data_IF_984481689248
#
_entry.id   IF_984481689248
#
_cell.length_a   1.000
_cell.length_b   1.000
_cell.length_c   1.000
_cell.angle_alpha   90.00
_cell.angle_beta   90.00
_cell.angle_gamma   90.00
#
_symmetry.space_group_name_H-M   'P 1'
#
loop_
_entity.id
_entity.type
_entity.pdbx_description
1 polymer ?
#
# COMPACT_ATOMS: atom_id res chain seq x y z
N UNK A 1 25.01 -5.14 -15.85
CA UNK A 1 24.59 -6.19 -15.18
C UNK A 1 23.15 -6.15 -15.25
N UNK A 2 21.96 -6.45 -16.26
CA UNK A 2 20.63 -5.55 -15.60
C UNK A 2 20.07 -6.52 -14.90
N UNK A 3 19.21 -5.80 -13.62
CA UNK A 3 18.61 -6.58 -12.85
C UNK A 3 17.08 -7.18 -13.95
N UNK A 4 17.44 -8.31 -13.60
CA UNK A 4 16.17 -9.64 -14.37
C UNK A 4 15.24 -9.43 -13.41
N UNK A 5 14.28 -9.00 -13.46
CA UNK A 5 13.36 -8.81 -12.46
C UNK A 5 11.68 -8.67 -13.22
N UNK A 6 10.70 -9.78 -12.69
CA UNK A 6 9.40 -9.13 -13.40
C UNK A 6 8.58 -9.50 -11.85
N UNK A 7 8.01 -8.45 -12.12
CA UNK A 7 7.23 -8.05 -10.61
C UNK A 7 5.56 -9.18 -10.84
N UNK A 8 5.20 -9.76 -10.06
CA UNK A 8 4.01 -10.56 -9.77
C UNK A 8 2.86 -9.65 -10.12
N UNK A 9 2.14 -9.31 -11.53
CA UNK A 9 0.98 -8.43 -11.48
C UNK A 9 -0.19 -9.49 -11.42
N UNK A 10 -1.23 -8.74 -10.91
CA UNK A 10 -3.00 -9.18 -10.95
C UNK A 10 -3.50 -8.39 -11.88
N UNK A 11 -4.59 -9.25 -12.42
CA UNK A 11 -5.74 -8.21 -13.38
C UNK A 11 -7.00 -8.60 -12.38
N UNK A 12 -7.64 -7.10 -12.52
CA UNK A 12 -9.23 -7.21 -12.09
C UNK A 12 -10.15 -6.77 -13.04
N UNK A 13 -10.69 -7.37 -13.45
CA UNK A 13 -11.76 -7.03 -14.96
C UNK A 13 -12.59 -7.06 -14.17
N UNK A 14 -13.83 -5.78 -14.58
CA UNK A 14 -14.92 -5.40 -14.81
C UNK A 14 -15.72 -4.78 -15.78
N UNK A 15 -17.45 -4.55 -15.57
CA UNK A 15 -17.86 -4.19 -17.04
C UNK A 15 -17.19 -2.98 -17.24
N UNK A 16 -16.51 -2.23 -18.40
CA UNK A 16 -15.83 -0.76 -18.35
C UNK A 16 -14.25 -0.80 -18.63
N UNK A 17 -13.83 -2.16 -18.10
CA UNK A 17 -12.25 -2.16 -18.12
C UNK A 17 -11.66 -3.49 -17.27
N UNK A 18 -10.57 -2.84 -17.29
CA UNK A 18 -9.20 -3.68 -16.30
C UNK A 18 -8.85 -2.68 -15.44
N UNK A 19 -8.32 -3.26 -14.55
CA UNK A 19 -7.15 -2.43 -13.79
C UNK A 19 -5.77 -3.34 -13.35
N UNK A 20 -4.56 -3.87 -13.46
CA UNK A 20 -3.85 -4.11 -13.30
C UNK A 20 -2.73 -3.85 -12.55
N UNK A 21 -2.51 -5.11 -11.02
CA UNK A 21 -2.04 -3.71 -10.19
C UNK A 21 -0.94 -5.12 -9.41
N UNK A 22 0.36 -4.69 -9.00
CA UNK A 22 1.57 -5.22 -8.21
C UNK A 22 1.37 -4.74 -6.81
N UNK A 23 2.37 -5.57 -6.09
CA UNK A 23 2.90 -5.39 -5.11
C UNK A 23 3.65 -4.17 -4.30
N UNK A 24 3.60 -3.75 -3.09
CA UNK A 24 4.19 -2.44 -3.20
C UNK A 24 5.60 -2.40 -2.75
N UNK A 25 6.55 -1.37 -3.59
CA UNK A 25 7.87 -1.42 -3.34
C UNK A 25 8.08 -0.24 -2.34
N UNK A 26 9.77 -0.36 -2.09
CA UNK A 26 10.14 0.73 -1.30
C UNK A 26 9.64 2.00 -1.30
N UNK A 27 9.64 2.47 -3.11
CA UNK A 27 9.74 3.98 -3.31
C UNK A 27 7.89 4.44 -3.34
N UNK A 28 7.09 2.73 -3.49
CA UNK A 28 5.96 3.16 -3.00
C UNK A 28 5.19 3.81 -1.78
N UNK A 29 6.00 2.84 -0.58
CA UNK A 29 5.62 3.05 0.61
C UNK A 29 6.06 4.70 0.79
N UNK A 30 7.38 4.64 0.79
CA UNK A 30 7.81 6.22 0.83
C UNK A 30 6.93 7.21 0.50
N UNK A 31 6.98 7.22 -0.71
CA UNK A 31 6.24 8.19 -1.67
C UNK A 31 4.66 8.39 -0.43
N UNK A 32 3.54 7.22 -0.33
CA UNK A 32 2.81 6.98 0.69
C UNK A 32 2.75 7.38 1.78
N UNK A 33 4.27 6.86 2.67
CA UNK A 33 4.13 8.01 3.81
C UNK A 33 4.56 8.87 3.69
N UNK A 34 5.22 9.71 3.18
CA UNK A 34 5.48 11.17 2.68
C UNK A 34 4.58 12.09 2.30
N UNK A 35 3.03 11.88 1.18
CA UNK A 35 2.24 12.33 1.38
C UNK A 35 1.07 12.37 2.59
N UNK A 36 1.07 10.89 2.72
CA UNK A 36 -0.34 10.74 3.78
C UNK A 36 0.22 10.19 4.83
N UNK A 37 0.94 11.07 5.58
CA UNK A 37 1.89 10.20 6.66
C UNK A 37 0.67 10.29 8.21
N UNK A 38 0.10 10.82 8.00
CA UNK A 38 -1.48 10.56 9.44
C UNK A 38 -2.20 9.26 8.81
N UNK A 39 -2.67 9.06 7.85
CA UNK A 39 -3.06 7.49 7.21
C UNK A 39 -2.11 6.69 7.50
N UNK A 40 -1.08 6.60 6.62
CA UNK A 40 0.15 5.81 6.59
C UNK A 40 0.43 5.42 7.96
N UNK A 41 0.32 5.77 9.36
CA UNK A 41 0.34 5.76 10.84
C UNK A 41 -0.91 4.95 10.96
N UNK A 42 -2.00 5.52 10.96
CA UNK A 42 -3.66 4.82 11.13
C UNK A 42 -3.63 3.59 10.23
N UNK A 43 -2.82 3.51 9.44
CA UNK A 43 -2.70 2.01 8.08
C UNK A 43 -1.89 1.46 9.21
N UNK A 44 -0.63 1.60 9.81
CA UNK A 44 0.16 1.07 10.35
C UNK A 44 -0.30 -0.01 11.72
N UNK A 45 -0.79 1.64 12.35
CA UNK A 45 -1.22 1.13 13.73
C UNK A 45 -1.94 0.05 13.57
N UNK A 46 -3.16 -0.28 12.28
CA UNK A 46 -4.20 -1.15 12.27
C UNK A 46 -3.56 -2.56 12.25
N UNK A 47 -2.36 -2.76 11.29
CA UNK A 47 -1.13 -3.70 11.17
C UNK A 47 -0.92 -4.50 12.48
N UNK A 48 -0.29 -3.75 13.13
CA UNK A 48 0.87 -3.66 13.92
C UNK A 48 0.81 -4.29 15.16
N UNK A 49 0.70 -5.51 15.81
CA UNK A 49 0.61 -5.99 16.57
C UNK A 49 -0.27 -7.61 16.51
N UNK A 50 -0.96 -7.77 15.07
CA UNK A 50 -1.63 -8.31 14.99
C UNK A 50 -0.75 -9.34 13.97
N UNK A 51 -1.42 -11.33 14.29
CA UNK A 51 -0.59 -12.56 14.26
C UNK A 51 -0.74 -12.43 12.49
N UNK A 52 -0.33 -13.14 11.81
CA UNK A 52 -0.23 -13.49 10.51
C UNK A 52 -1.08 -14.41 10.58
N UNK A 53 -1.80 -15.21 11.18
CA UNK A 53 -3.06 -16.03 11.18
C UNK A 53 -4.35 -15.49 10.90
N UNK A 54 -4.54 -14.39 12.00
CA UNK A 54 -5.81 -13.59 12.18
C UNK A 54 -6.21 -12.63 10.31
N UNK A 55 -4.91 -12.50 9.79
CA UNK A 55 -5.39 -12.12 8.18
C UNK A 55 -6.28 -13.14 7.34
N UNK A 56 -7.24 -13.34 7.47
CA UNK A 56 -7.65 -14.20 6.56
C UNK A 56 -8.82 -13.31 5.78
N UNK A 57 -8.91 -13.70 4.44
CA UNK A 57 -9.55 -12.99 3.41
C UNK A 57 -10.84 -11.66 3.99
N UNK A 58 -11.99 -12.28 4.60
CA UNK A 58 -13.08 -11.53 5.38
C UNK A 58 -12.07 -10.03 6.51
N UNK A 59 -11.19 -10.38 7.05
CA UNK A 59 -10.23 -9.49 7.91
C UNK A 59 -9.36 -8.73 7.04
N UNK A 60 -9.00 -9.27 5.68
CA UNK A 60 -8.22 -8.44 4.85
C UNK A 60 -9.55 -6.93 4.26
N UNK A 61 -10.78 -7.52 3.76
CA UNK A 61 -11.37 -6.98 2.94
C UNK A 61 -12.32 -6.32 3.72
N UNK A 62 -12.29 -6.47 5.23
CA UNK A 62 -12.64 -5.39 6.42
C UNK A 62 -12.19 -4.34 6.97
N UNK A 63 -10.87 -4.79 6.40
CA UNK A 63 -9.73 -3.22 6.34
C UNK A 63 -9.64 -2.50 5.47
N UNK A 64 -9.77 -3.42 4.15
CA UNK A 64 -10.02 -1.98 2.79
C UNK A 64 -10.77 -1.41 2.81
N UNK A 65 -12.03 -1.94 3.33
CA UNK A 65 -12.81 -1.19 3.03
C UNK A 65 -13.48 -0.16 4.18
N UNK A 66 -12.84 -0.02 5.51
CA UNK A 66 -12.44 0.90 6.50
C UNK A 66 -11.53 2.14 5.87
N UNK A 67 -10.63 0.95 5.12
CA UNK A 67 -9.49 2.21 4.58
C UNK A 67 -10.33 3.24 3.84
N UNK A 68 -10.75 2.71 2.42
CA UNK A 68 -11.78 3.45 1.41
C UNK A 68 -12.92 4.51 2.18
N UNK A 69 -13.10 4.06 3.04
CA UNK A 69 -14.09 5.05 4.21
C UNK A 69 -13.51 6.15 4.54
N UNK A 70 -12.53 5.97 5.12
CA UNK A 70 -11.64 6.65 5.98
C UNK A 70 -10.73 7.61 5.51
N UNK A 71 -10.29 6.56 4.05
CA UNK A 71 -9.05 7.72 3.85
C UNK A 71 -9.22 7.18 2.28
N UNK A 72 -9.91 7.94 1.38
CA UNK A 72 -10.50 7.78 -0.63
C UNK A 72 -8.82 8.33 -1.22
N UNK A 73 -8.79 9.45 -0.71
CA UNK A 73 -7.21 9.84 -1.68
C UNK A 73 -5.94 9.22 -1.16
N UNK A 74 -6.18 8.37 0.05
CA UNK A 74 -4.81 7.85 0.34
C UNK A 74 -4.75 6.13 -0.42
N UNK A 75 -5.95 5.87 -0.64
CA UNK A 75 -6.17 4.36 -1.65
C UNK A 75 -6.15 4.52 -2.57
N UNK A 76 -6.80 5.95 -2.92
CA UNK A 76 -6.89 5.86 -4.79
C UNK A 76 -4.95 5.75 -4.97
N UNK A 77 -4.56 6.62 -4.03
CA UNK A 77 -2.92 6.78 -4.65
C UNK A 77 -2.00 5.32 -4.21
N UNK A 78 -2.60 5.11 -3.63
CA UNK A 78 -1.89 3.53 -3.69
C UNK A 78 -2.41 2.17 -4.77
N UNK A 79 -3.42 2.33 -4.93
CA UNK A 79 -4.05 2.04 -6.28
C UNK A 79 -2.96 2.25 -7.75
N UNK A 80 -3.38 3.64 -7.93
CA UNK A 80 -2.47 4.73 -8.52
C UNK A 80 -0.94 4.05 -8.81
N UNK A 81 -0.45 3.80 -7.91
CA UNK A 81 1.33 3.32 -7.65
C UNK A 81 1.58 2.05 -8.33
N UNK A 82 0.26 1.14 -7.47
CA UNK A 82 0.55 -0.04 -7.61
C UNK A 82 0.45 -0.36 -9.31
N UNK A 83 -0.39 0.32 -10.24
CA UNK A 83 -1.05 -0.04 -11.49
C UNK A 83 0.44 0.57 -12.32
N UNK A 84 1.29 1.09 -11.73
CA UNK A 84 2.14 2.14 -12.47
C UNK A 84 2.38 3.31 -13.14
N UNK A 85 0.83 3.90 -12.77
CA UNK A 85 -0.09 4.89 -13.34
C UNK A 85 0.26 6.35 -12.00
N UNK A 86 1.13 6.28 -11.38
CA UNK A 86 0.85 7.26 -10.16
C UNK A 86 0.41 8.72 -10.17
N UNK A 87 0.35 9.23 -11.96
CA UNK A 87 -0.39 10.54 -11.67
C UNK A 87 -1.87 10.76 -11.95
N UNK A 88 -2.49 9.21 -12.28
CA UNK A 88 -3.46 8.77 -12.59
C UNK A 88 -4.54 8.19 -11.39
N UNK A 89 -4.33 9.41 -10.22
CA UNK A 89 -5.00 9.00 -8.97
C UNK A 89 -6.38 9.56 -9.25
N UNK A 90 -6.94 10.18 -10.13
CA UNK A 90 -8.45 10.59 -10.19
C UNK A 90 -8.97 8.73 -10.91
N UNK A 91 -8.64 8.16 -12.02
CA UNK A 91 -8.42 7.12 -12.25
C UNK A 91 -9.07 5.84 -11.36
N UNK A 92 -7.86 5.79 -10.42
CA UNK A 92 -8.44 5.37 -9.51
C UNK A 92 -9.35 5.08 -8.68
N UNK A 93 -9.98 6.49 -7.96
CA UNK A 93 -10.86 7.11 -7.23
C UNK A 93 -12.27 6.76 -8.04
N UNK A 94 -12.34 6.61 -9.61
CA UNK A 94 -13.48 6.61 -10.09
C UNK A 94 -13.55 5.23 -10.35
N UNK A 95 -12.67 4.15 -10.01
CA UNK A 95 -13.64 2.91 -9.99
C UNK A 95 -14.76 2.29 -9.32
N UNK A 96 -15.09 1.00 -9.61
CA UNK A 96 -16.31 0.72 -8.94
C UNK A 96 -15.72 0.27 -7.37
N UNK A 97 -16.53 0.35 -6.89
CA UNK A 97 -16.05 0.01 -5.09
C UNK A 97 -15.49 -1.68 -5.30
N UNK A 98 -16.15 -2.18 -5.58
CA UNK A 98 -16.14 -3.54 -5.57
C UNK A 98 -14.44 -3.93 -6.28
N UNK A 99 -14.00 -3.47 -7.32
CA UNK A 99 -13.00 -3.09 -8.13
C UNK A 99 -11.75 -2.30 -6.82
N UNK A 100 -12.19 -1.11 -6.31
CA UNK A 100 -11.10 -0.85 -5.73
C UNK A 100 -10.73 -1.68 -4.23
N UNK A 101 -11.84 -2.27 -3.56
CA UNK A 101 -11.76 -3.29 -2.71
C UNK A 101 -10.53 -4.64 -3.47
N UNK A 102 -11.21 -4.95 -4.64
CA UNK A 102 -10.45 -6.48 -4.86
C UNK A 102 -8.47 -5.56 -5.14
N UNK A 103 -8.55 -4.77 -5.94
CA UNK A 103 -7.33 -3.61 -6.26
C UNK A 103 -6.22 -3.90 -4.62
N UNK A 104 -7.02 -3.46 -3.98
CA UNK A 104 -6.27 -3.36 -2.42
C UNK A 104 -5.70 -4.55 -1.72
N UNK A 105 -6.93 -5.29 -1.55
CA UNK A 105 -6.56 -6.94 -1.55
C UNK A 105 -5.65 -7.52 -2.65
N UNK A 106 -5.73 -7.57 -3.77
CA UNK A 106 -4.40 -8.07 -4.83
C UNK A 106 -2.82 -6.98 -4.45
N UNK A 107 -3.31 -5.92 -3.83
CA UNK A 107 -2.38 -5.20 -3.35
C UNK A 107 -1.40 -5.48 -2.22
N UNK A 108 -2.14 -5.89 -1.37
CA UNK A 108 -1.52 -6.13 0.19
C UNK A 108 -1.03 -7.63 0.06
N UNK A 109 -1.78 -9.03 -0.73
CA UNK A 109 -1.31 -9.96 -0.56
C UNK A 109 -0.06 -9.92 -1.79
N UNK A 110 0.01 -9.30 -2.97
CA UNK A 110 1.12 -9.30 -3.66
C UNK A 110 2.61 -9.02 -2.96
N UNK A 111 1.87 -7.60 -2.05
CA UNK A 111 2.97 -7.34 -1.48
C UNK A 111 3.62 -7.94 -0.15
N UNK A 112 2.65 -8.99 0.28
CA UNK A 112 3.56 -10.14 1.50
C UNK A 112 3.97 -11.12 0.98
N UNK A 113 3.62 -11.43 -0.66
CA UNK A 113 4.03 -12.89 -1.16
C UNK A 113 5.72 -12.16 -1.56
N UNK A 114 5.83 -10.94 -2.03
CA UNK A 114 6.98 -10.37 -2.44
C UNK A 114 8.04 -10.07 -0.94
N UNK A 115 7.82 -10.56 0.34
CA UNK A 115 8.43 -10.32 1.08
C UNK A 115 8.39 -11.51 1.90
N UNK A 116 8.06 -12.32 1.22
CA UNK A 116 7.92 -13.70 1.89
C UNK A 116 7.24 -13.73 3.22
N UNK A 117 6.10 -13.23 2.91
CA UNK A 117 4.85 -12.82 4.50
C UNK A 117 5.07 -11.44 4.86
N UNK A 118 3.09 -11.80 5.59
CA UNK A 118 3.16 -10.32 5.84
C UNK A 118 3.89 -9.70 7.41
N UNK A 119 4.47 -10.89 8.12
CA UNK A 119 5.57 -10.50 9.11
C UNK A 119 6.65 -9.88 8.53
N UNK A 120 7.26 -10.65 7.41
CA UNK A 120 8.69 -9.85 6.63
C UNK A 120 8.18 -8.00 6.08
N UNK A 121 6.76 -8.31 5.89
CA UNK A 121 6.33 -7.13 5.05
C UNK A 121 6.19 -5.90 6.36
N UNK A 122 5.66 -6.45 7.08
CA UNK A 122 5.64 -5.10 8.40
C UNK A 122 6.64 -5.18 9.15
N UNK A 123 8.40 -5.72 9.43
CA UNK A 123 9.47 -5.78 9.74
C UNK A 123 9.83 -4.56 8.73
N UNK A 124 9.48 -4.55 7.78
CA UNK A 124 10.28 -3.81 6.28
C UNK A 124 9.47 -2.67 6.74
N UNK A 125 7.85 -2.41 6.68
CA UNK A 125 7.28 -1.13 6.49
C UNK A 125 7.94 -0.56 7.90
N UNK A 126 8.00 -1.45 8.96
CA UNK A 126 8.58 -0.71 10.50
C UNK A 126 9.38 0.21 10.72
N UNK A 127 10.69 -0.46 9.96
CA UNK A 127 12.00 -0.23 9.51
C UNK A 127 12.39 1.18 8.62
N UNK A 128 11.16 1.17 7.51
CA UNK A 128 11.06 2.58 6.67
C UNK A 128 10.64 3.62 7.72
N UNK A 129 9.73 3.33 8.68
CA UNK A 129 8.86 4.11 9.22
C UNK A 129 10.00 4.88 10.52
N UNK A 130 10.70 3.73 11.20
CA UNK A 130 11.68 4.92 11.80
C UNK A 130 12.94 5.40 11.23
N UNK A 131 13.60 4.92 10.40
CA UNK A 131 14.47 5.56 9.17
C UNK A 131 13.69 6.88 9.11
N UNK A 132 12.42 6.98 8.27
CA UNK A 132 11.75 8.44 8.30
C UNK A 132 11.73 9.40 9.28
N UNK A 133 11.02 9.14 10.14
CA UNK A 133 10.91 9.52 11.53
C UNK A 133 12.17 10.08 12.03
N UNK A 134 13.75 9.20 11.92
CA UNK A 134 14.58 9.29 12.53
C UNK A 134 15.44 10.31 11.47
N UNK A 135 15.00 10.66 10.06
CA UNK A 135 15.59 11.52 9.22
C UNK A 135 15.01 13.09 9.08
N UNK A 136 13.68 12.58 9.32
CA UNK A 136 12.63 14.06 9.60
C UNK A 136 13.24 15.08 10.84
N UNK A 137 13.82 14.30 11.72
CA UNK A 137 13.93 14.63 13.16
C UNK A 137 15.66 15.04 12.91
N UNK A 138 16.30 14.53 12.38
CA UNK A 138 17.93 15.16 12.16
C UNK A 138 18.36 16.21 11.20
N UNK A 139 16.87 16.65 10.33
CA UNK A 139 16.77 17.52 9.97
C UNK A 139 16.40 18.84 10.12
N UNK A 140 15.69 18.65 11.01
CA UNK A 140 15.14 19.92 11.85
C UNK A 140 16.03 20.02 12.86
N UNK A 141 16.65 18.93 13.47
CA UNK A 141 18.32 19.63 14.03
C UNK A 141 19.40 20.31 13.53
N UNK A 142 19.45 20.43 12.34
CA UNK A 142 20.57 20.80 11.28
C UNK A 142 19.54 22.29 11.29
N UNK A 143 19.02 22.83 11.22
CA UNK A 143 17.89 24.59 11.55
C UNK A 143 17.95 25.19 12.50
N UNK A 144 18.57 24.30 13.17
CA UNK A 144 18.88 25.64 15.14
C UNK A 144 20.07 25.26 15.06
#
# INVERSE_FOLDING_TARGET
MAINHTLKIETISFDGGSVEVHGLTTPHIMAFVSAYTNEARAIYDKFTGRDAKLLTDATVEGMALEFISKFPAAMAMIIAMAADEPENVEGAQNLPIDVQVAALEAIGRLSFAMSGGFENFMRTVTRLAQNADGLAKATKKRQT
#
